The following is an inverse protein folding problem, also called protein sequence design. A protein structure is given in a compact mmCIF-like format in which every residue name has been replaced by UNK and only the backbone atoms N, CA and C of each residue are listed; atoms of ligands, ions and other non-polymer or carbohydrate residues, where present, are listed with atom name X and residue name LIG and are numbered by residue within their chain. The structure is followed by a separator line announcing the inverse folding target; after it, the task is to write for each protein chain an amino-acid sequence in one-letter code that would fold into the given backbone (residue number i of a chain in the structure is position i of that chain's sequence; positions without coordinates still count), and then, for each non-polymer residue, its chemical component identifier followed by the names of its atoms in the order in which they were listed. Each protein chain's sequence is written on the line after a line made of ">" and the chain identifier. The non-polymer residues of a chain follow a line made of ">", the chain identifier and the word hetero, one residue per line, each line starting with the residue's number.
data_IF_587673161429
#
_entry.id   IF_587673161429
#
_cell.length_a   1.000
_cell.length_b   1.000
_cell.length_c   1.000
_cell.angle_alpha   90.00
_cell.angle_beta   90.00
_cell.angle_gamma   90.00
#
_symmetry.space_group_name_H-M   'P 1'
#
loop_
_entity.id
_entity.type
_entity.pdbx_description
1 polymer ?
#
# COMPACT_ATOMS: atom_id res chain seq x y z
N UNK A 1 -43.57 -35.06 -21.83
CA UNK A 1 -41.75 -35.63 -22.39
C UNK A 1 -41.62 -34.86 -23.82
N UNK A 2 -41.03 -33.60 -23.79
CA UNK A 2 -40.61 -32.80 -24.87
C UNK A 2 -39.21 -33.75 -25.01
N UNK A 3 -38.75 -34.10 -26.22
CA UNK A 3 -37.34 -34.31 -26.86
C UNK A 3 -37.10 -33.01 -27.04
N UNK A 4 -35.57 -32.33 -26.21
CA UNK A 4 -35.06 -31.43 -26.66
C UNK A 4 -34.54 -31.97 -28.10
N UNK A 5 -35.31 -31.56 -29.46
CA UNK A 5 -34.33 -32.29 -30.52
C UNK A 5 -33.32 -30.39 -30.92
N UNK A 6 -32.73 -30.20 -30.38
CA UNK A 6 -31.67 -29.26 -30.99
C UNK A 6 -29.94 -29.35 -29.68
N UNK A 7 -28.98 -29.23 -30.62
CA UNK A 7 -27.43 -29.44 -30.03
C UNK A 7 -27.80 -28.63 -28.90
N UNK A 8 -27.87 -29.19 -27.22
CA UNK A 8 -27.70 -28.56 -26.29
C UNK A 8 -26.39 -28.32 -25.81
N UNK A 9 -26.35 -26.93 -25.93
CA UNK A 9 -25.02 -25.76 -25.68
C UNK A 9 -24.72 -25.75 -24.29
N UNK A 10 -24.26 -27.15 -23.56
CA UNK A 10 -23.51 -26.82 -22.18
C UNK A 10 -22.82 -26.00 -21.83
N UNK A 11 -22.05 -25.16 -21.96
CA UNK A 11 -21.47 -24.28 -21.98
C UNK A 11 -22.01 -22.70 -21.51
N UNK A 12 -23.12 -22.95 -22.77
CA UNK A 12 -24.00 -21.64 -22.63
C UNK A 12 -24.96 -21.80 -21.44
N UNK A 13 -25.37 -23.21 -21.10
CA UNK A 13 -26.33 -23.23 -19.90
C UNK A 13 -25.36 -22.92 -18.60
N UNK A 14 -24.73 -23.63 -18.23
CA UNK A 14 -23.55 -23.20 -17.13
C UNK A 14 -23.36 -22.02 -17.03
N UNK A 15 -22.99 -21.00 -17.74
CA UNK A 15 -22.96 -19.59 -18.15
C UNK A 15 -24.22 -18.65 -18.01
N UNK A 16 -25.26 -19.06 -18.13
CA UNK A 16 -26.82 -18.56 -17.86
C UNK A 16 -26.83 -18.51 -16.78
N UNK A 17 -26.85 -19.61 -16.07
CA UNK A 17 -27.48 -20.38 -14.74
C UNK A 17 -26.07 -19.80 -13.70
N UNK A 18 -24.68 -19.61 -14.03
CA UNK A 18 -24.02 -18.80 -13.19
C UNK A 18 -23.95 -17.26 -13.14
N UNK A 19 -24.69 -16.90 -14.33
CA UNK A 19 -25.07 -15.46 -14.34
C UNK A 19 -26.55 -14.64 -13.55
N UNK A 20 -27.39 -16.00 -13.51
CA UNK A 20 -28.48 -15.92 -12.63
C UNK A 20 -28.23 -16.45 -10.93
N UNK A 21 -27.55 -16.87 -11.26
CA UNK A 21 -26.94 -17.44 -9.95
C UNK A 21 -25.93 -16.09 -8.63
N UNK A 22 -25.58 -15.12 -9.75
CA UNK A 22 -24.72 -14.43 -9.34
C UNK A 22 -25.74 -12.92 -9.38
N UNK A 23 -26.82 -12.46 -10.42
CA UNK A 23 -27.90 -11.27 -10.02
C UNK A 23 -29.26 -11.63 -9.29
N UNK A 24 -29.58 -12.73 -9.35
CA UNK A 24 -30.77 -13.35 -8.05
C UNK A 24 -30.68 -13.17 -6.57
N UNK A 25 -31.43 -13.15 -6.38
CA UNK A 25 -31.60 -13.49 -4.80
C UNK A 25 -31.85 -15.15 -4.08
N UNK A 26 -31.23 -15.58 -3.46
CA UNK A 26 -31.93 -17.12 -3.30
C UNK A 26 -33.46 -17.55 -3.41
N UNK A 27 -34.18 -16.63 -2.93
CA UNK A 27 -35.58 -16.72 -3.08
C UNK A 27 -36.34 -16.95 -4.26
N UNK A 28 -35.43 -15.91 -5.36
CA UNK A 28 -35.77 -16.00 -6.94
C UNK A 28 -35.12 -17.45 -7.20
N UNK A 29 -33.69 -18.01 -7.11
CA UNK A 29 -32.99 -18.19 -7.55
C UNK A 29 -33.33 -19.80 -7.71
N UNK A 30 -33.59 -20.50 -6.83
CA UNK A 30 -33.93 -22.13 -6.33
C UNK A 30 -34.97 -22.22 -6.95
N UNK A 31 -36.36 -22.06 -6.73
CA UNK A 31 -37.09 -21.51 -8.11
C UNK A 31 -36.86 -21.93 -9.33
N UNK A 32 -36.48 -20.88 -10.15
CA UNK A 32 -35.70 -20.54 -11.44
C UNK A 32 -34.94 -21.96 -11.92
N UNK A 33 -34.00 -22.54 -11.00
CA UNK A 33 -33.29 -23.34 -11.27
C UNK A 33 -33.71 -24.56 -11.13
N UNK A 34 -34.94 -24.77 -10.23
CA UNK A 34 -35.88 -26.20 -10.65
C UNK A 34 -36.46 -26.07 -11.58
N UNK A 35 -37.36 -25.10 -12.13
CA UNK A 35 -37.57 -24.57 -13.60
C UNK A 35 -36.81 -25.06 -14.89
N UNK A 36 -35.64 -25.37 -14.66
CA UNK A 36 -34.99 -25.13 -16.07
C UNK A 36 -34.75 -26.37 -16.48
N UNK A 37 -35.46 -26.47 -17.91
CA UNK A 37 -35.96 -28.03 -18.63
C UNK A 37 -34.60 -29.25 -18.69
N UNK A 38 -33.69 -28.10 -18.50
CA UNK A 38 -31.73 -28.91 -19.22
C UNK A 38 -31.34 -29.68 -18.06
N UNK A 39 -32.21 -29.22 -17.03
CA UNK A 39 -31.72 -30.24 -15.51
C UNK A 39 -32.48 -31.21 -15.05
N UNK A 40 -33.69 -31.28 -15.61
CA UNK A 40 -34.44 -32.60 -15.75
C UNK A 40 -33.77 -33.48 -16.28
N UNK A 41 -33.18 -33.40 -17.63
CA UNK A 41 -32.49 -34.77 -18.39
C UNK A 41 -31.08 -35.16 -17.35
N UNK A 42 -31.33 -36.45 -17.35
CA UNK A 42 -30.68 -37.06 -16.46
C UNK A 42 -28.95 -37.34 -16.90
N UNK A 43 -29.43 -36.97 -18.63
CA UNK A 43 -28.06 -36.85 -19.59
C UNK A 43 -27.19 -35.67 -19.65
N UNK A 44 -28.16 -34.50 -19.41
CA UNK A 44 -27.56 -33.37 -19.46
C UNK A 44 -27.03 -32.81 -18.12
N UNK A 45 -27.56 -33.18 -17.00
CA UNK A 45 -27.40 -32.49 -16.28
C UNK A 45 -26.07 -32.53 -15.36
N UNK A 46 -25.70 -34.02 -15.42
CA UNK A 46 -23.89 -34.16 -14.97
C UNK A 46 -22.94 -33.34 -15.58
N UNK A 47 -23.13 -33.07 -16.99
CA UNK A 47 -22.54 -32.32 -18.12
C UNK A 47 -22.45 -31.05 -17.81
N UNK A 48 -23.93 -30.73 -18.05
CA UNK A 48 -23.93 -29.16 -17.25
C UNK A 48 -23.16 -28.92 -15.94
N UNK A 49 -23.26 -29.82 -15.04
CA UNK A 49 -22.52 -29.48 -14.04
C UNK A 49 -21.02 -29.51 -13.91
N UNK A 50 -20.28 -30.46 -14.60
CA UNK A 50 -18.80 -30.47 -15.15
C UNK A 50 -18.88 -29.16 -15.53
N UNK A 51 -19.40 -28.29 -16.48
CA UNK A 51 -18.97 -27.34 -17.47
C UNK A 51 -19.35 -25.97 -15.81
N UNK A 52 -20.17 -26.25 -15.38
CA UNK A 52 -20.49 -24.92 -14.47
C UNK A 52 -19.48 -25.10 -13.62
N UNK A 53 -19.01 -26.06 -13.13
CA UNK A 53 -17.50 -26.25 -11.44
C UNK A 53 -16.64 -25.55 -12.41
N UNK A 54 -16.27 -26.15 -13.75
CA UNK A 54 -14.97 -25.47 -14.29
C UNK A 54 -15.25 -23.78 -15.03
N UNK A 55 -16.59 -23.70 -15.10
CA UNK A 55 -16.57 -21.88 -15.10
C UNK A 55 -16.43 -21.39 -14.03
N UNK A 56 -16.87 -21.98 -12.66
CA UNK A 56 -17.00 -21.33 -11.16
C UNK A 56 -15.62 -20.87 -11.09
N UNK A 57 -14.47 -22.33 -11.19
CA UNK A 57 -13.25 -22.41 -11.10
C UNK A 57 -12.01 -21.21 -12.08
N UNK A 58 -13.15 -21.02 -13.34
CA UNK A 58 -11.93 -19.96 -14.16
C UNK A 58 -12.80 -18.56 -14.21
N UNK A 59 -14.09 -18.27 -13.97
CA UNK A 59 -15.01 -17.02 -13.96
C UNK A 59 -14.20 -16.03 -12.65
N UNK A 60 -14.98 -14.81 -12.62
CA UNK A 60 -14.06 -13.90 -11.47
C UNK A 60 -15.62 -13.58 -11.00
N UNK A 61 -17.22 -14.43 -11.08
CA UNK A 61 -18.04 -13.85 -10.88
C UNK A 61 -18.51 -14.36 -8.93
N UNK A 62 -19.40 -12.99 -8.63
CA UNK A 62 -20.00 -13.56 -7.26
C UNK A 62 -20.79 -14.11 -7.10
N UNK A 63 -20.91 -14.82 -6.12
CA UNK A 63 -22.11 -15.89 -5.42
C UNK A 63 -22.01 -16.39 -4.48
N UNK A 64 -23.44 -15.69 -3.87
CA UNK A 64 -23.58 -15.90 -2.37
C UNK A 64 -23.59 -17.20 -1.97
N UNK A 65 -23.28 -17.56 -0.58
CA UNK A 65 -22.82 -18.75 -0.12
C UNK A 65 -24.21 -19.47 -0.12
N UNK A 66 -25.66 -18.67 0.20
CA UNK A 66 -27.14 -19.76 -0.32
C UNK A 66 -27.44 -20.29 -1.44
N UNK A 67 -27.09 -19.51 -2.55
CA UNK A 67 -27.08 -19.52 -4.25
C UNK A 67 -25.75 -20.72 -4.41
N UNK A 68 -24.54 -20.73 -3.60
CA UNK A 68 -23.95 -21.95 -3.84
C UNK A 68 -24.16 -22.91 -3.45
N UNK A 69 -25.20 -23.04 -2.21
CA UNK A 69 -25.59 -23.98 -1.79
C UNK A 69 -26.38 -24.76 -2.26
N UNK A 70 -27.54 -23.78 -3.19
CA UNK A 70 -28.46 -24.34 -4.57
C UNK A 70 -28.05 -25.15 -5.36
N UNK A 71 -27.01 -24.34 -5.94
CA UNK A 71 -26.24 -25.19 -7.06
C UNK A 71 -25.29 -26.49 -5.98
N UNK A 72 -24.91 -26.64 -5.32
CA UNK A 72 -24.45 -28.00 -4.49
C UNK A 72 -25.37 -29.06 -4.41
N UNK A 73 -26.42 -28.47 -4.01
CA UNK A 73 -27.84 -29.47 -3.66
C UNK A 73 -27.80 -29.96 -5.26
N UNK A 74 -28.35 -29.27 -5.89
CA UNK A 74 -28.58 -29.38 -6.99
C UNK A 74 -28.00 -30.33 -8.41
N UNK A 75 -26.68 -30.39 -7.88
CA UNK A 75 -25.70 -31.00 -8.93
C UNK A 75 -24.86 -32.02 -8.31
N UNK A 76 -25.44 -31.94 -6.37
CA UNK A 76 -24.80 -33.19 -5.92
C UNK A 76 -23.24 -33.09 -5.68
N UNK A 77 -23.12 -31.88 -5.22
CA UNK A 77 -21.44 -31.44 -5.36
C UNK A 77 -21.42 -31.90 -3.75
N UNK A 78 -22.11 -31.64 -2.80
CA UNK A 78 -21.97 -31.94 -1.97
C UNK A 78 -21.97 -33.28 -0.79
N UNK A 79 -22.02 -34.27 -1.91
CA UNK A 79 -21.86 -35.80 -1.76
C UNK A 79 -20.88 -36.13 -1.86
N UNK A 80 -20.47 -36.65 -0.97
CA UNK A 80 -18.62 -37.48 -0.86
C UNK A 80 -18.40 -38.97 -1.94
N UNK A 81 -19.54 -38.63 -3.01
CA UNK A 81 -19.40 -39.76 -3.69
C UNK A 81 -19.17 -39.51 -5.35
N UNK A 82 -19.55 -38.16 -5.19
CA UNK A 82 -19.60 -37.64 -6.94
C UNK A 82 -17.92 -37.30 -7.19
N UNK A 83 -17.55 -37.62 -6.60
CA UNK A 83 -15.61 -37.43 -7.06
C UNK A 83 -15.32 -36.38 -7.44
N UNK A 84 -15.91 -35.10 -6.78
CA UNK A 84 -15.42 -33.79 -7.27
C UNK A 84 -14.41 -33.63 -6.05
N UNK A 85 -13.57 -32.88 -6.04
CA UNK A 85 -12.44 -32.99 -4.72
C UNK A 85 -13.21 -31.82 -3.35
N UNK A 86 -13.40 -32.31 -2.60
CA UNK A 86 -13.90 -31.36 -1.54
C UNK A 86 -13.09 -29.48 -1.62
N UNK A 87 -11.79 -29.76 -1.30
CA UNK A 87 -10.86 -29.23 -0.92
C UNK A 87 -10.82 -27.83 -2.33
N UNK A 88 -11.18 -28.12 -3.93
CA UNK A 88 -11.31 -27.71 -4.83
C UNK A 88 -12.61 -27.01 -4.30
N UNK A 89 -13.66 -27.69 -4.37
CA UNK A 89 -15.31 -26.85 -3.97
C UNK A 89 -15.37 -25.77 -2.90
N UNK A 90 -14.57 -26.03 -1.85
CA UNK A 90 -14.37 -25.52 -0.43
C UNK A 90 -13.50 -24.15 -0.81
N UNK A 91 -12.09 -24.12 -1.74
CA UNK A 91 -11.95 -22.91 -2.68
C UNK A 91 -12.44 -22.39 -3.40
N UNK A 92 -13.49 -22.85 -3.90
CA UNK A 92 -14.61 -22.15 -5.42
C UNK A 92 -15.32 -21.32 -4.15
N UNK A 93 -16.18 -21.88 -3.31
CA UNK A 93 -17.26 -21.45 -2.63
C UNK A 93 -16.34 -20.01 -1.96
N UNK A 94 -15.94 -20.19 -0.81
CA UNK A 94 -14.83 -19.21 -0.01
C UNK A 94 -14.52 -17.99 -1.27
N UNK A 95 -13.92 -17.98 -2.57
CA UNK A 95 -13.91 -17.19 -3.38
C UNK A 95 -15.12 -16.78 -3.78
N UNK A 96 -15.79 -17.42 -4.12
CA UNK A 96 -17.18 -17.03 -5.05
C UNK A 96 -18.55 -15.98 -3.45
N UNK A 97 -18.21 -16.19 -2.28
CA UNK A 97 -18.47 -15.99 -1.70
C UNK A 97 -18.14 -14.57 -0.84
N UNK A 98 -16.86 -14.34 -0.90
CA UNK A 98 -15.84 -13.18 -0.58
C UNK A 98 -16.16 -12.09 -1.36
N UNK A 99 -15.99 -12.51 -2.79
CA UNK A 99 -16.42 -11.27 -4.10
C UNK A 99 -17.64 -10.51 -3.53
N UNK A 100 -18.72 -11.64 -3.17
CA UNK A 100 -20.16 -11.44 -2.96
C UNK A 100 -20.10 -10.39 -1.86
N UNK A 101 -19.34 -10.66 -0.74
CA UNK A 101 -19.58 -10.25 0.79
C UNK A 101 -18.91 -8.66 -0.06
N UNK A 102 -17.99 -8.33 -0.73
CA UNK A 102 -17.30 -7.26 -1.28
C UNK A 102 -18.19 -6.41 -1.97
N UNK A 103 -18.90 -7.25 -2.58
CA UNK A 103 -19.69 -6.42 -4.16
C UNK A 103 -20.88 -5.76 -3.17
N UNK A 104 -21.84 -6.08 -2.25
CA UNK A 104 -22.69 -6.17 -1.72
C UNK A 104 -22.70 -5.11 -0.90
N UNK A 105 -21.45 -4.95 -0.37
CA UNK A 105 -21.02 -3.87 0.78
C UNK A 105 -21.19 -4.46 2.13
N UNK A 106 -21.40 -6.02 2.54
CA UNK A 106 -21.59 -6.73 3.42
C UNK A 106 -20.73 -6.83 4.20
N UNK A 107 -20.30 -5.72 4.83
CA UNK A 107 -19.11 -5.78 5.90
C UNK A 107 -18.46 -6.73 6.90
N UNK A 108 -20.41 -7.09 7.44
CA UNK A 108 -20.03 -8.28 8.83
C UNK A 108 -19.47 -9.61 8.37
N UNK A 109 -19.83 -9.90 7.23
CA UNK A 109 -19.91 -10.69 6.52
C UNK A 109 -18.23 -10.92 5.86
N UNK A 110 -18.22 -10.12 5.52
CA UNK A 110 -16.36 -9.98 4.90
C UNK A 110 -15.78 -10.15 6.16
N UNK A 111 -16.03 -9.44 7.15
CA UNK A 111 -15.11 -9.21 8.57
C UNK A 111 -15.00 -10.80 8.97
N UNK A 112 -15.43 -11.66 8.88
CA UNK A 112 -15.99 -12.76 9.54
C UNK A 112 -15.17 -14.08 8.77
N UNK A 113 -15.20 -13.78 7.00
CA UNK A 113 -14.29 -14.75 6.43
C UNK A 113 -13.00 -14.21 6.28
N UNK A 114 -12.65 -13.05 6.53
CA UNK A 114 -11.22 -12.57 6.88
C UNK A 114 -10.64 -13.18 8.00
N UNK A 115 -11.04 -12.74 8.92
CA UNK A 115 -10.52 -13.57 10.14
C UNK A 115 -10.32 -14.60 10.37
N UNK A 116 -11.29 -15.69 9.87
CA UNK A 116 -11.33 -16.54 10.35
C UNK A 116 -10.38 -17.82 8.95
N UNK A 117 -9.91 -17.37 7.63
CA UNK A 117 -8.58 -16.92 6.89
C UNK A 117 -7.51 -16.76 7.66
N UNK A 118 -7.73 -16.17 8.58
CA UNK A 118 -6.40 -14.87 9.12
C UNK A 118 -5.90 -13.92 8.14
N UNK A 119 -6.10 -13.86 6.69
CA UNK A 119 -5.86 -12.91 6.24
C UNK A 119 -5.94 -11.31 6.27
N UNK A 120 -7.13 -10.75 6.92
CA UNK A 120 -7.41 -9.79 7.74
C UNK A 120 -7.85 -9.51 8.89
N UNK A 121 -6.94 -8.71 9.89
CA UNK A 121 -8.11 -8.46 11.42
C UNK A 121 -8.19 -6.84 11.22
N UNK A 122 -9.35 -6.64 10.53
CA UNK A 122 -10.11 -5.07 10.85
C UNK A 122 -11.45 -5.27 11.55
N UNK A 123 -11.88 -4.62 12.14
CA UNK A 123 -12.97 -4.02 13.08
C UNK A 123 -14.25 -3.74 11.81
N UNK A 124 -15.41 -4.20 12.21
CA UNK A 124 -16.51 -4.06 11.12
C UNK A 124 -16.58 -2.88 10.61
N UNK A 125 -16.51 -1.36 11.61
CA UNK A 125 -16.82 -0.39 11.21
C UNK A 125 -15.57 0.34 10.18
N UNK A 126 -14.48 -0.14 10.22
CA UNK A 126 -13.19 0.17 9.51
C UNK A 126 -13.59 -0.60 8.27
N UNK A 127 -13.68 -1.32 8.33
CA UNK A 127 -14.19 -2.50 7.20
C UNK A 127 -15.20 -2.00 6.24
N UNK A 128 -16.58 -1.85 7.15
CA UNK A 128 -17.65 -1.18 6.07
C UNK A 128 -17.46 0.18 5.21
N UNK A 129 -16.52 1.19 6.27
CA UNK A 129 -15.76 2.46 5.73
C UNK A 129 -14.86 2.11 4.47
N UNK A 130 -14.01 1.19 4.19
CA UNK A 130 -12.92 1.03 3.34
C UNK A 130 -14.28 0.38 2.15
N UNK A 131 -15.10 -0.68 2.49
CA UNK A 131 -15.93 -0.89 1.37
C UNK A 131 -16.82 0.39 0.56
N UNK A 132 -16.93 0.95 1.80
CA UNK A 132 -17.93 2.21 1.34
C UNK A 132 -17.06 3.43 0.36
N UNK A 133 -15.92 3.59 0.56
CA UNK A 133 -14.72 4.22 -0.67
C UNK A 133 -14.63 3.08 -1.29
N UNK A 134 -14.31 2.12 -1.51
CA UNK A 134 -14.36 1.06 -3.27
C UNK A 134 -15.51 1.09 -3.76
N UNK A 135 -16.99 1.01 -2.89
CA UNK A 135 -18.13 0.73 -4.19
C UNK A 135 -18.63 2.23 -4.53
N UNK A 136 -18.34 3.29 -3.89
CA UNK A 136 -19.02 4.74 -4.99
C UNK A 136 -18.11 4.90 -6.09
N UNK A 137 -18.98 5.58 -7.28
CA UNK A 137 -18.05 5.92 -8.30
C UNK A 137 -16.97 6.85 -8.14
N UNK A 138 -16.25 6.74 -8.65
CA UNK A 138 -14.59 6.96 -8.41
C UNK A 138 -14.80 8.90 -8.75
N UNK A 139 -14.49 9.70 -7.50
CA UNK A 139 -14.70 11.12 -7.56
C UNK A 139 -12.80 12.11 -6.88
N UNK A 140 -11.95 12.09 -7.83
CA UNK A 140 -10.36 12.80 -7.57
C UNK A 140 -11.37 13.53 -5.79
N UNK A 141 -12.13 14.77 -6.06
CA UNK A 141 -11.90 15.35 -5.14
C UNK A 141 -12.47 14.51 -3.53
N UNK A 142 -13.52 14.23 -3.21
CA UNK A 142 -14.14 13.45 -2.41
C UNK A 142 -12.80 12.12 -2.30
N UNK A 143 -12.06 11.44 -3.39
CA UNK A 143 -11.29 10.54 -2.89
C UNK A 143 -9.78 11.48 -2.15
N UNK A 144 -9.24 12.67 -2.03
CA UNK A 144 -8.32 13.48 -1.90
C UNK A 144 -8.43 13.36 -0.75
N UNK A 145 -9.75 14.17 -0.38
CA UNK A 145 -10.60 14.22 1.38
C UNK A 145 -10.73 12.81 2.27
N UNK A 146 -10.94 11.92 1.65
CA UNK A 146 -10.82 10.43 2.20
C UNK A 146 -9.52 9.91 2.63
N UNK A 147 -8.70 10.23 1.65
CA UNK A 147 -7.14 9.86 2.10
C UNK A 147 -6.47 11.09 2.87
N UNK A 148 -7.11 12.01 3.76
CA UNK A 148 -6.33 12.85 4.49
C UNK A 148 -5.87 12.00 5.72
N UNK A 149 -6.32 11.17 6.27
CA UNK A 149 -5.94 10.18 7.23
C UNK A 149 -4.91 9.30 6.83
N UNK A 150 -3.85 8.96 7.10
CA UNK A 150 -2.71 7.60 6.59
C UNK A 150 -3.04 6.60 6.93
N UNK A 151 -3.85 6.45 8.08
CA UNK A 151 -4.53 5.25 8.69
C UNK A 151 -5.10 4.36 7.26
N UNK A 152 -6.30 5.25 7.09
CA UNK A 152 -7.41 5.30 5.91
C UNK A 152 -6.34 4.15 4.40
N UNK A 153 -5.44 5.29 4.26
CA UNK A 153 -4.76 4.76 2.76
C UNK A 153 -3.68 3.15 3.29
N UNK A 154 -3.58 2.77 4.38
CA UNK A 154 -2.98 1.49 5.26
C UNK A 154 -4.20 0.63 5.34
N UNK A 155 -5.52 1.09 5.71
CA UNK A 155 -6.62 -0.18 6.14
C UNK A 155 -7.34 -0.36 5.09
N UNK A 156 -7.55 0.70 3.49
CA UNK A 156 -7.77 0.54 2.27
C UNK A 156 -6.84 -0.65 1.75
N UNK A 157 -5.56 -0.29 1.38
CA UNK A 157 -4.54 -1.30 1.00
C UNK A 157 -4.59 -2.52 1.08
N UNK A 158 -4.34 -2.58 2.95
CA UNK A 158 -4.60 -4.10 3.57
C UNK A 158 -6.01 -4.83 3.19
N UNK A 159 -6.95 -3.95 3.13
CA UNK A 159 -8.29 -4.69 2.16
C UNK A 159 -8.06 -5.18 0.88
N UNK A 160 -7.75 -4.23 -0.18
CA UNK A 160 -7.14 -4.97 -1.39
C UNK A 160 -6.28 -5.60 -1.61
N UNK A 161 -5.15 -5.78 -0.83
CA UNK A 161 -4.20 -6.96 -0.54
C UNK A 161 -4.48 -8.14 -0.22
N UNK A 162 -5.55 -8.11 1.00
CA UNK A 162 -6.38 -9.56 1.75
C UNK A 162 -7.07 -9.80 0.54
N UNK A 163 -8.01 -9.19 -0.62
CA UNK A 163 -9.10 -9.66 -1.47
C UNK A 163 -8.44 -10.11 -2.60
N UNK A 164 -7.32 -9.01 -3.34
CA UNK A 164 -6.08 -10.00 -4.06
C UNK A 164 -5.56 -11.54 -3.93
N UNK A 165 -5.32 -11.71 -2.46
CA UNK A 165 -4.46 -12.79 -1.84
C UNK A 165 -2.93 -12.73 -2.99
N UNK A 166 -2.32 -11.27 -3.01
CA UNK A 166 -0.72 -11.54 -3.41
C UNK A 166 -0.98 -11.55 -4.82
N UNK A 167 -2.22 -11.12 -5.44
CA UNK A 167 -2.25 -11.00 -6.77
C UNK A 167 -3.12 -12.34 -7.97
N UNK A 168 -3.10 -13.54 -6.91
CA UNK A 168 -4.07 -14.45 -7.67
C UNK A 168 -5.46 -14.17 -7.79
N UNK A 169 -5.89 -13.67 -7.23
CA UNK A 169 -7.62 -13.17 -7.79
C UNK A 169 -7.27 -11.62 -7.62
N UNK A 170 -8.38 -11.45 -9.11
CA UNK A 170 -8.81 -10.36 -9.63
C UNK A 170 -10.05 -9.70 -8.72
N UNK A 171 -10.01 -8.78 -8.14
CA UNK A 171 -11.05 -7.72 -7.76
C UNK A 171 -12.39 -7.64 -8.29
N UNK A 172 -13.19 -7.31 -7.53
CA UNK A 172 -14.61 -7.09 -8.05
C UNK A 172 -14.66 -6.39 -9.34
N UNK A 173 -14.77 -6.75 -10.09
CA UNK A 173 -16.02 -5.96 -11.38
C UNK A 173 -16.25 -4.48 -11.30
N UNK A 174 -17.54 -4.85 -10.28
CA UNK A 174 -17.95 -3.82 -9.85
C UNK A 174 -17.32 -2.30 -9.23
N UNK A 175 -16.22 -2.53 -8.99
CA UNK A 175 -15.04 -1.48 -8.48
C UNK A 175 -14.61 -0.65 -9.31
N UNK A 176 -14.86 0.80 -9.47
CA UNK A 176 -13.95 1.67 -10.37
C UNK A 176 -12.43 1.26 -10.43
N UNK A 177 -11.90 1.07 -11.52
CA UNK A 177 -10.59 0.69 -11.65
C UNK A 177 -9.93 1.75 -11.26
N UNK A 178 -10.30 2.80 -11.60
CA UNK A 178 -9.49 4.29 -11.73
C UNK A 178 -9.48 5.04 -9.57
N UNK A 179 -10.30 4.08 -8.67
CA UNK A 179 -10.30 4.04 -7.35
C UNK A 179 -9.36 3.33 -6.76
N UNK A 180 -9.22 2.11 -7.50
CA UNK A 180 -8.43 1.03 -6.97
C UNK A 180 -7.43 1.60 -7.03
N UNK A 181 -6.66 1.86 -8.55
CA UNK A 181 -5.77 2.84 -8.90
C UNK A 181 -4.99 3.84 -7.87
N UNK A 182 -6.01 4.64 -7.71
CA UNK A 182 -5.81 5.63 -6.60
C UNK A 182 -5.53 5.68 -5.33
N UNK A 183 -5.67 4.45 -4.72
CA UNK A 183 -5.43 4.09 -3.38
C UNK A 183 -4.29 3.38 -3.44
N UNK A 184 -4.10 2.12 -4.19
CA UNK A 184 -2.72 1.57 -4.86
C UNK A 184 -1.63 2.63 -4.98
N UNK A 185 -2.03 3.50 -5.68
CA UNK A 185 -0.88 4.90 -6.19
C UNK A 185 -0.76 5.81 -4.88
N UNK A 186 -1.12 5.90 -3.53
CA UNK A 186 -0.75 6.13 -2.36
C UNK A 186 0.05 5.00 -1.61
N UNK A 187 -0.58 4.08 -1.77
CA UNK A 187 1.03 2.93 -0.93
C UNK A 187 2.01 3.01 -1.86
N UNK A 188 2.44 3.30 -2.38
CA UNK A 188 3.71 3.18 -3.75
C UNK A 188 4.54 4.20 -3.28
N UNK A 189 5.42 3.91 -2.30
CA UNK A 189 6.85 4.42 -1.87
C UNK A 189 7.51 4.85 -2.79
N UNK A 190 7.41 3.77 -3.56
CA UNK A 190 9.09 3.40 -4.68
C UNK A 190 9.22 4.92 -5.50
N UNK A 191 8.13 5.70 -6.09
CA UNK A 191 8.44 6.41 -7.21
C UNK A 191 7.27 8.08 -6.47
N UNK A 192 7.80 9.16 -6.85
CA UNK A 192 6.68 10.55 -6.54
C UNK A 192 5.70 10.52 -7.58
N UNK A 193 4.40 10.33 -6.98
CA UNK A 193 3.42 10.51 -7.38
C UNK A 193 2.30 11.93 -7.21
N UNK A 194 2.13 11.93 -8.12
CA UNK A 194 0.68 13.76 -8.18
C UNK A 194 0.09 13.33 -7.35
N UNK A 195 -0.96 12.41 -7.24
CA UNK A 195 -1.98 11.94 -6.20
C UNK A 195 -1.25 12.01 -4.49
N UNK A 196 -0.31 11.49 -4.32
CA UNK A 196 0.28 11.19 -3.27
C UNK A 196 1.01 13.14 -2.92
N UNK A 197 1.35 13.94 -4.06
CA UNK A 197 2.01 15.19 -3.92
C UNK A 197 0.51 15.95 -3.19
N UNK A 198 -0.70 15.75 -3.98
CA UNK A 198 -1.85 16.66 -3.55
C UNK A 198 -2.28 16.09 -2.29
N UNK A 199 -2.28 15.37 -2.20
CA UNK A 199 -2.58 14.60 -0.94
C UNK A 199 -1.33 15.21 0.05
N UNK A 200 -0.36 15.36 0.28
CA UNK A 200 0.41 16.16 0.99
C UNK A 200 0.17 18.06 1.29
N UNK A 201 -0.10 18.09 0.15
CA UNK A 201 -0.22 19.48 -0.25
C UNK A 201 -1.31 19.74 0.41
N UNK A 202 -2.24 19.13 0.09
CA UNK A 202 -4.04 19.42 1.27
C UNK A 202 -3.62 19.53 2.70
N UNK A 203 -2.49 18.08 3.32
CA UNK A 203 -2.45 18.09 4.27
C UNK A 203 -2.01 19.31 5.19
N UNK A 204 -0.55 19.61 4.22
CA UNK A 204 0.00 21.03 4.87
C UNK A 204 -0.18 22.24 4.73
N UNK A 205 -1.89 22.55 3.51
CA UNK A 205 -2.16 23.62 3.14
C UNK A 205 -3.57 23.59 4.67
N UNK A 206 -3.87 22.45 4.85
CA UNK A 206 -4.94 22.32 6.18
C UNK A 206 -4.19 22.45 7.40
N UNK A 207 -3.18 22.25 7.65
CA UNK A 207 -2.23 22.70 8.73
C UNK A 207 -1.97 23.66 8.58
N UNK A 208 -1.63 24.67 7.86
CA UNK A 208 -1.46 26.04 7.37
C UNK A 208 -2.86 27.13 8.11
N UNK A 209 -3.68 26.53 7.69
CA UNK A 209 -4.93 27.41 7.33
C UNK A 209 -5.38 27.41 9.29
N UNK A 210 -5.32 25.93 9.49
CA UNK A 210 -5.49 25.93 11.77
C UNK A 210 -3.96 27.17 12.30
N UNK A 211 -3.00 26.98 11.59
CA UNK A 211 -1.73 27.96 12.48
C UNK A 211 -2.35 29.48 12.44
N UNK A 212 -2.74 29.48 10.93
CA UNK A 212 -3.30 30.98 10.58
C UNK A 212 -4.55 30.88 11.30
N UNK A 213 -5.50 30.63 11.57
CA UNK A 213 -6.21 30.49 12.26
C UNK A 213 -6.02 30.77 13.99
N UNK A 214 -5.29 30.05 14.64
CA UNK A 214 -4.93 30.01 15.96
C UNK A 214 -4.34 31.45 16.41
N UNK A 215 -3.51 31.93 15.28
CA UNK A 215 -2.74 32.90 15.61
C UNK A 215 -3.22 33.68 15.34
N UNK A 216 -3.77 34.05 14.44
CA UNK A 216 -5.32 35.37 13.93
C UNK A 216 -5.61 35.46 15.61
N UNK A 217 -6.38 34.74 15.71
CA UNK A 217 -6.95 34.29 17.31
C UNK A 217 -6.32 35.28 18.33
N UNK A 218 -5.10 34.40 18.17
CA UNK A 218 -4.28 35.30 19.94
C UNK A 218 -4.04 36.53 19.49
N UNK A 219 -3.22 36.99 17.64
CA UNK A 219 -3.03 38.01 17.28
C UNK A 219 -4.39 39.57 17.90
N UNK A 220 -5.44 38.96 17.44
CA UNK A 220 -6.29 39.85 17.82
C UNK A 220 -6.89 39.92 19.31
N UNK A 221 -6.51 38.87 20.33
CA UNK A 221 -6.58 39.22 21.11
C UNK A 221 -5.32 40.20 21.95
N UNK A 222 -4.23 40.01 21.55
CA UNK A 222 -3.37 40.49 22.03
C UNK A 222 -3.70 41.83 21.69
N UNK A 223 -4.29 42.48 20.41
CA UNK A 223 -4.78 43.77 19.80
C UNK A 223 -5.74 44.63 20.74
N UNK A 224 -6.17 43.68 20.90
CA UNK A 224 -7.11 43.85 21.92
C UNK A 224 -6.83 44.40 23.94
N UNK A 225 -5.55 43.55 23.43
CA UNK A 225 -5.06 44.31 25.10
C UNK A 225 -4.40 45.18 24.70
N UNK A 226 -4.10 45.95 23.72
CA UNK A 226 -3.04 46.88 23.46
C UNK A 226 -1.57 46.64 23.44
N UNK A 227 -1.23 45.26 22.99
CA UNK A 227 -0.06 45.35 23.22
C UNK A 227 0.67 44.78 21.65
N UNK A 228 1.23 45.61 21.02
CA UNK A 228 0.99 45.90 19.74
C UNK A 228 2.61 44.71 19.54
N UNK A 229 3.62 44.76 20.44
CA UNK A 229 4.70 44.21 20.51
C UNK A 229 4.22 42.52 20.56
N UNK A 230 3.78 41.88 21.44
CA UNK A 230 2.96 40.52 21.20
C UNK A 230 1.73 40.08 19.98
N UNK A 231 1.36 41.27 18.85
CA UNK A 231 0.02 41.29 18.03
C UNK A 231 0.93 40.71 17.25
N UNK A 232 2.57 41.70 16.35
CA UNK A 232 3.27 41.73 15.77
C UNK A 232 3.83 40.35 15.44
N UNK A 233 4.53 40.04 16.94
CA UNK A 233 5.25 38.54 16.69
C UNK A 233 4.60 37.53 16.57
N UNK A 234 3.57 36.52 16.97
CA UNK A 234 2.18 36.21 16.78
C UNK A 234 2.13 36.02 15.74
N UNK A 235 1.60 37.11 14.50
CA UNK A 235 1.15 37.15 13.08
C UNK A 235 2.29 36.86 12.45
N UNK A 236 3.34 37.49 12.83
CA UNK A 236 4.84 37.01 11.56
C UNK A 236 4.86 35.94 11.61
N UNK A 237 5.01 35.43 12.95
CA UNK A 237 5.59 33.68 13.42
C UNK A 237 4.22 32.65 13.05
N UNK A 238 3.52 33.20 13.13
CA UNK A 238 2.34 32.40 12.28
C UNK A 238 2.22 32.21 10.96
N UNK A 239 2.33 33.47 10.13
CA UNK A 239 2.39 33.39 8.89
C UNK A 239 3.54 32.54 8.25
N UNK A 240 5.00 32.79 9.09
CA UNK A 240 5.80 31.81 8.36
C UNK A 240 5.39 30.50 9.02
N UNK A 241 5.15 30.37 10.06
CA UNK A 241 5.03 28.34 10.41
C UNK A 241 3.87 27.90 9.57
N UNK A 242 3.39 28.96 9.46
CA UNK A 242 1.82 28.62 8.11
C UNK A 242 2.60 28.34 6.73
N UNK A 243 3.21 28.89 6.30
CA UNK A 243 4.19 29.10 4.71
C UNK A 243 5.10 27.48 4.96
N UNK A 244 5.58 27.96 6.22
CA UNK A 244 6.12 26.24 6.24
C UNK A 244 5.77 24.92 6.51
N UNK A 245 4.91 25.18 6.78
CA UNK A 245 4.07 23.78 6.60
C UNK A 245 3.18 23.44 5.27
N UNK A 246 2.81 24.35 4.56
CA UNK A 246 2.82 24.36 3.03
C UNK A 246 3.37 23.78 2.37
N UNK A 247 5.06 24.69 2.49
CA UNK A 247 5.89 24.04 1.61
C UNK A 247 6.43 22.92 1.75
N UNK A 248 5.81 22.50 3.17
CA UNK A 248 6.54 21.41 3.89
C UNK A 248 5.54 19.51 3.25
N UNK A 249 4.44 20.16 3.19
CA UNK A 249 3.38 19.05 2.27
C UNK A 249 3.49 18.55 1.13
N UNK A 250 3.91 20.33 0.40
CA UNK A 250 3.78 20.11 -0.89
C UNK A 250 5.14 19.29 -1.28
N UNK A 251 6.48 19.79 -0.54
CA UNK A 251 7.75 18.89 -0.95
C UNK A 251 7.99 17.65 -0.59
N UNK A 252 7.15 17.30 0.71
CA UNK A 252 7.47 16.06 1.73
C UNK A 252 7.36 14.63 0.42
N UNK A 253 6.45 14.39 -0.37
CA UNK A 253 6.45 13.44 -1.16
C UNK A 253 7.83 13.55 -2.48
N UNK A 254 8.88 14.36 -2.51
CA UNK A 254 10.09 14.82 -3.06
C UNK A 254 11.23 14.26 -2.11
N UNK A 255 10.92 15.29 -1.02
CA UNK A 255 12.03 14.86 0.01
C UNK A 255 12.44 13.66 0.52
N UNK A 256 10.91 13.22 1.04
CA UNK A 256 11.15 11.50 1.14
C UNK A 256 11.11 10.43 0.32
N UNK A 257 11.40 10.75 -0.98
CA UNK A 257 11.68 10.18 -2.38
C UNK A 257 13.29 10.07 -2.66
N UNK A 258 13.66 11.59 -2.39
CA UNK A 258 14.44 11.66 -2.70
C UNK A 258 15.90 10.90 -1.27
N UNK A 259 15.25 11.35 0.15
CA UNK A 259 15.87 10.92 0.95
C UNK A 259 16.25 9.10 0.60
N UNK A 260 15.11 8.48 0.15
CA UNK A 260 14.97 7.20 -0.40
C UNK A 260 15.92 6.67 -1.32
N UNK A 261 16.33 7.29 -1.91
CA UNK A 261 17.19 7.00 -3.13
C UNK A 261 18.75 7.46 -2.45
N UNK A 262 18.60 8.22 -1.67
CA UNK A 262 20.36 8.65 -0.46
C UNK A 262 19.91 7.35 0.13
N UNK A 263 19.00 7.03 0.96
CA UNK A 263 19.44 5.47 1.86
C UNK A 263 19.36 4.20 1.21
N UNK A 264 18.67 4.39 0.34
CA UNK A 264 18.31 2.32 -0.06
C UNK A 264 18.61 1.91 -1.61
N UNK A 265 17.79 3.01 -2.49
CA UNK A 265 18.02 1.97 -3.35
C UNK A 265 19.61 3.10 -5.26
N UNK A 266 20.32 2.81 -4.38
CA UNK A 266 21.56 2.31 -5.86
C UNK A 266 20.75 1.55 -6.76
N UNK A 267 19.90 1.62 -7.42
CA UNK A 267 19.61 1.14 -8.81
C UNK A 267 21.21 0.97 -9.44
N UNK A 268 21.45 -0.55 -10.11
CA UNK A 268 22.81 -0.57 -10.26
C UNK A 268 22.87 -0.11 -12.05
N UNK A 269 22.42 1.59 -11.64
CA UNK A 269 22.44 2.80 -12.55
C UNK A 269 24.05 3.54 -12.77
N UNK A 270 24.20 3.44 -13.65
CA UNK A 270 26.07 3.96 -14.11
C UNK A 270 26.32 5.05 -12.76
N UNK A 271 24.82 5.47 -12.35
CA UNK A 271 25.29 7.21 -11.53
C UNK A 271 24.70 6.86 -10.10
N UNK A 272 24.61 5.34 -9.69
CA UNK A 272 24.62 5.22 -8.51
C UNK A 272 25.70 6.58 -7.77
N UNK A 273 26.49 6.05 -8.07
CA UNK A 273 27.93 6.74 -7.10
C UNK A 273 27.57 8.26 -6.61
N UNK A 274 26.75 8.57 -7.68
CA UNK A 274 26.70 10.55 -7.85
C UNK A 274 25.91 10.75 -6.41
N UNK A 275 24.64 9.37 -6.45
CA UNK A 275 23.79 9.21 -5.16
C UNK A 275 24.36 9.18 -3.76
N UNK A 276 25.94 8.61 -3.28
CA UNK A 276 27.09 8.54 -2.49
C UNK A 276 27.20 9.80 -2.08
N UNK A 277 27.61 10.60 -2.75
CA UNK A 277 28.55 11.81 -2.54
C UNK A 277 27.79 12.92 -1.52
N UNK A 278 26.46 12.90 -1.38
CA UNK A 278 25.37 14.33 -0.46
C UNK A 278 26.33 13.94 0.85
N UNK A 279 26.59 12.72 1.52
CA UNK A 279 27.15 12.68 2.74
C UNK A 279 28.42 13.17 2.77
N UNK A 280 29.50 13.16 2.12
CA UNK A 280 31.14 13.57 2.18
C UNK A 280 30.77 15.51 1.17
N UNK A 281 30.23 15.54 0.52
CA UNK A 281 29.73 16.88 0.26
C UNK A 281 29.44 17.92 1.55
N UNK A 282 28.26 17.23 2.45
CA UNK A 282 27.70 17.93 3.46
C UNK A 282 29.20 18.46 4.26
N UNK A 283 29.64 17.30 4.72
CA UNK A 283 31.16 17.37 5.36
C UNK A 283 32.05 18.72 5.09
N UNK A 284 32.35 18.59 4.22
CA UNK A 284 33.23 19.19 3.18
C UNK A 284 32.48 20.73 3.28
N UNK A 285 31.29 21.10 3.11
CA UNK A 285 30.82 22.20 3.24
C UNK A 285 30.63 22.73 4.93
N UNK A 286 30.83 21.93 5.74
CA UNK A 286 30.62 22.26 7.14
C UNK A 286 32.50 22.70 7.14
N UNK A 287 32.95 22.08 7.12
CA UNK A 287 34.58 22.32 6.91
C UNK A 287 34.84 24.13 6.33
N UNK A 288 34.06 24.21 4.75
CA UNK A 288 34.22 25.15 4.46
C UNK A 288 33.47 26.20 5.27
N UNK A 289 32.36 26.54 6.26
CA UNK A 289 31.82 27.15 6.55
C UNK A 289 32.05 27.06 8.01
N UNK A 290 33.00 26.62 8.76
CA UNK A 290 33.69 26.78 10.04
C UNK A 290 35.05 27.56 9.63
N UNK A 291 35.62 27.08 8.68
CA UNK A 291 37.48 27.39 9.01
C UNK A 291 37.30 28.50 7.78
N UNK A 292 36.58 28.51 6.40
CA UNK A 292 36.67 29.54 5.72
C UNK A 292 35.93 30.68 5.92
N UNK A 293 34.51 30.67 6.19
CA UNK A 293 33.79 31.86 6.94
C UNK A 293 33.50 31.94 8.20
N UNK A 294 34.11 31.85 9.08
CA UNK A 294 34.13 31.42 10.39
C UNK A 294 32.81 31.30 11.16
N UNK A 295 32.09 30.65 10.05
CA UNK A 295 30.38 30.11 10.70
C UNK A 295 30.22 28.87 11.72
N UNK A 296 30.56 29.27 12.74
CA UNK A 296 30.90 27.86 13.66
C UNK A 296 30.08 27.12 13.67
N UNK A 297 28.78 27.66 14.10
CA UNK A 297 27.39 27.39 14.50
C UNK A 297 26.96 26.46 13.55
N UNK A 298 26.54 27.17 12.26
CA UNK A 298 26.46 27.11 11.34
C UNK A 298 26.75 25.81 11.00
N UNK A 299 28.03 25.91 10.32
CA UNK A 299 28.94 24.54 9.99
C UNK A 299 28.79 23.06 10.44
N UNK A 300 28.94 23.90 12.46
CA UNK A 300 28.55 22.31 12.93
C UNK A 300 26.82 21.67 13.13
N UNK A 301 25.83 22.50 12.72
CA UNK A 301 24.71 22.17 12.34
C UNK A 301 24.47 21.27 11.23
N UNK A 302 25.59 22.04 9.96
CA UNK A 302 25.17 20.80 9.07
C UNK A 302 26.19 19.43 9.01
N UNK A 303 26.47 19.48 10.05
CA UNK A 303 26.90 17.85 10.30
C UNK A 303 26.21 16.90 10.80
N UNK A 304 24.98 17.87 11.43
CA UNK A 304 23.92 16.23 12.20
C UNK A 304 23.23 15.66 10.74
N UNK A 305 22.76 16.74 9.44
CA UNK A 305 21.95 15.56 8.67
C UNK A 305 23.13 14.83 7.64
N UNK A 306 24.01 15.41 7.67
CA UNK A 306 25.45 14.78 7.22
C UNK A 306 25.52 13.17 7.83
N UNK A 307 25.68 13.29 9.26
CA UNK A 307 25.75 11.94 10.03
C UNK A 307 24.32 11.38 9.90
N UNK A 308 23.20 11.78 10.08
CA UNK A 308 22.06 10.93 9.92
C UNK A 308 21.95 10.55 8.73
N UNK A 309 22.39 11.15 7.55
CA UNK A 309 22.50 10.28 5.96
C UNK A 309 23.51 9.13 5.74
N UNK A 310 24.48 8.92 6.29
CA UNK A 310 25.62 8.10 6.43
C UNK A 310 24.92 6.63 7.52
N UNK A 311 24.87 7.11 8.91
CA UNK A 311 24.06 6.60 10.22
C UNK A 311 23.23 5.67 8.95
N UNK A 312 21.81 6.33 8.93
CA UNK A 312 20.65 5.71 7.52
C UNK A 312 21.00 4.32 6.86
N UNK A 313 22.33 5.10 5.81
CA UNK A 313 22.65 4.22 5.21
C UNK A 313 23.10 3.07 5.63
N UNK A 314 23.94 2.83 6.36
CA UNK A 314 24.64 2.09 7.72
C UNK A 314 23.83 0.78 7.82
N UNK A 315 22.18 1.57 8.47
CA UNK A 315 21.66 0.49 9.63
C UNK A 315 20.69 0.08 8.30
N UNK A 316 19.89 0.28 7.21
CA UNK A 316 19.04 -0.31 6.27
C UNK A 316 20.02 -1.04 5.33
N UNK A 317 21.19 -1.38 5.61
CA UNK A 317 22.01 -2.66 4.31
C UNK A 317 22.54 -3.66 4.81
N UNK A 318 23.11 -3.37 6.50
CA UNK A 318 23.53 -4.45 7.20
C UNK A 318 22.43 -5.21 7.62
N UNK A 319 20.96 -5.22 7.27
CA UNK A 319 20.14 -5.56 8.45
C UNK A 319 19.99 -5.69 10.15
N UNK A 320 20.62 -4.60 10.55
CA UNK A 320 20.68 -4.15 11.50
C UNK A 320 22.12 -5.20 12.23
N UNK A 321 22.80 -5.64 11.88
CA UNK A 321 23.69 -7.26 12.22
C UNK A 321 24.65 -6.44 12.48
N UNK A 322 24.52 -5.58 14.39
CA UNK A 322 25.75 -5.35 14.42
C UNK A 322 25.59 -3.47 15.05
N UNK A 323 24.51 -2.94 14.66
CA UNK A 323 24.24 -1.56 15.12
C UNK A 323 23.44 -1.88 16.66
N UNK A 324 24.58 -1.49 17.39
CA UNK A 324 24.47 -1.29 18.82
C UNK A 324 23.99 0.54 18.96
N UNK A 325 23.04 1.16 19.75
CA UNK A 325 22.83 2.42 19.74
C UNK A 325 23.74 3.07 21.05
N UNK A 326 24.11 2.16 21.60
CA UNK A 326 25.63 2.27 22.73
C UNK A 326 26.48 3.31 22.32
N UNK A 327 26.98 3.03 20.59
CA UNK A 327 28.26 2.91 19.69
C UNK A 327 27.78 4.77 18.90
N UNK A 328 26.53 5.38 19.38
CA UNK A 328 26.15 6.73 18.99
C UNK A 328 26.26 7.63 19.61
N UNK A 329 26.49 7.48 21.32
CA UNK A 329 26.55 8.10 22.28
C UNK A 329 27.81 9.23 22.21
N UNK A 330 28.96 8.72 22.20
CA UNK A 330 30.15 9.09 22.22
C UNK A 330 30.41 10.32 21.00
N UNK A 331 29.86 9.47 19.28
CA UNK A 331 30.19 10.53 18.33
C UNK A 331 28.53 11.73 18.56
N UNK A 332 27.67 11.68 19.25
CA UNK A 332 26.73 12.66 19.59
C UNK A 332 27.99 13.85 20.22
N UNK A 333 28.42 13.40 21.38
CA UNK A 333 29.48 14.70 22.00
C UNK A 333 30.45 15.04 21.21
N UNK A 334 31.20 14.21 20.44
CA UNK A 334 31.70 14.89 19.14
C UNK A 334 31.81 15.84 18.46
N UNK A 335 30.48 15.36 17.82
CA UNK A 335 29.79 16.93 17.17
C UNK A 335 29.80 17.65 16.93
N UNK A 336 30.09 18.66 18.71
CA UNK A 336 30.10 19.91 18.38
C UNK A 336 31.71 20.77 18.33
N UNK A 337 32.82 19.15 18.14
CA UNK A 337 34.07 19.43 17.77
C UNK A 337 33.86 19.16 15.93
N UNK A 338 34.09 20.39 14.80
CA UNK A 338 33.74 19.90 13.78
C UNK A 338 34.43 19.19 13.15
N UNK A 339 35.43 19.05 13.61
CA UNK A 339 36.96 18.01 12.71
C UNK A 339 36.15 16.40 13.18
N UNK A 340 35.55 16.65 14.34
CA UNK A 340 35.34 15.43 14.88
C UNK A 340 34.49 14.43 13.92
N UNK A 341 33.07 15.58 13.95
CA UNK A 341 31.92 14.99 13.14
C UNK A 341 32.08 15.06 11.90
N UNK A 342 33.46 15.92 11.24
CA UNK A 342 33.57 15.63 9.60
C UNK A 342 34.12 14.33 9.50
N UNK A 343 35.35 13.62 10.39
CA UNK A 343 35.83 12.50 10.05
C UNK A 343 35.07 11.41 10.33
N UNK A 344 34.02 11.66 11.40
CA UNK A 344 32.92 10.40 11.61
C UNK A 344 31.90 10.41 10.27
N UNK A 345 31.73 11.14 9.82
CA UNK A 345 30.79 11.43 8.47
C UNK A 345 31.53 10.68 7.11
N UNK A 346 32.70 10.67 7.18
CA UNK A 346 33.56 10.54 5.95
C UNK A 346 34.43 8.95 6.46
N UNK A 347 34.76 8.66 7.86
CA UNK A 347 34.83 7.29 8.45
C UNK A 347 33.38 6.37 7.81
N UNK A 348 32.58 6.36 8.13
CA UNK A 348 31.13 5.79 7.80
C UNK A 348 30.30 5.33 6.22
N UNK A 349 30.49 7.35 5.77
CA UNK A 349 30.68 6.60 4.04
C UNK A 349 31.48 5.88 3.30
N UNK A 350 33.08 6.20 4.14
CA UNK A 350 34.13 5.36 3.25
C UNK A 350 34.09 3.80 3.65
N UNK A 351 33.70 3.23 4.46
CA UNK A 351 33.74 2.25 4.88
C UNK A 351 32.42 1.74 4.85
N UNK A 352 31.28 2.15 4.25
CA UNK A 352 30.01 1.93 3.58
C UNK A 352 30.99 1.89 2.12
N UNK A 353 31.25 2.67 1.44
CA UNK A 353 31.82 2.75 0.09
C UNK A 353 32.53 1.64 -0.92
N UNK A 354 33.54 1.25 0.22
CA UNK A 354 34.42 0.47 -0.07
C UNK A 354 33.68 -1.48 0.06
N UNK A 355 33.29 -1.18 1.08
CA UNK A 355 32.04 -2.59 1.01
C UNK A 355 31.42 -3.08 0.05
N UNK A 356 30.60 -1.51 0.04
CA UNK A 356 29.45 -1.26 -1.62
C UNK A 356 30.64 -2.28 -2.75
N UNK A 357 31.93 -1.40 -3.47
CA UNK A 357 32.85 -1.73 -4.15
C UNK A 357 32.79 -3.43 -4.52
N UNK A 358 33.67 -3.50 -2.97
CA UNK A 358 33.84 -5.37 -2.82
C UNK A 358 32.78 -6.23 -3.22
N UNK A 359 31.67 -6.11 -2.63
CA UNK A 359 30.71 -6.75 -2.66
C UNK A 359 29.97 -6.96 -4.06
N UNK A 360 29.85 -5.69 -4.84
CA UNK A 360 29.89 -6.08 -6.30
C UNK A 360 30.98 -7.01 -7.16
N UNK A 361 31.95 -6.61 -6.90
CA UNK A 361 33.00 -7.39 -7.54
C UNK A 361 33.15 -8.69 -7.01
N UNK A 362 32.46 -9.19 -6.35
CA UNK A 362 32.07 -10.68 -5.89
C UNK A 362 31.47 -11.58 -6.36
N UNK A 363 29.97 -10.45 -6.83
CA UNK A 363 28.59 -10.75 -7.88
C UNK A 363 29.28 -11.01 -9.58
N UNK A 364 30.12 -10.15 -9.89
CA UNK A 364 30.39 -10.30 -11.48
C UNK A 364 31.51 -10.94 -11.74
N UNK A 365 31.90 -12.27 -10.55
CA UNK A 365 33.16 -13.07 -10.60
C UNK A 365 31.99 -14.64 -10.70
N UNK A 366 32.31 -14.66 -11.64
CA UNK A 366 31.50 -16.23 -12.35
C UNK A 366 32.21 -17.38 -10.80
N UNK A 367 31.06 -17.95 -10.87
CA UNK A 367 31.06 -18.82 -9.51
C UNK A 367 32.52 -20.12 -10.14
N UNK A 368 33.39 -20.32 -8.64
CA UNK A 368 34.48 -21.07 -9.21
C UNK A 368 34.11 -22.50 -9.41
N UNK A 369 34.95 -22.46 -10.97
CA UNK A 369 34.55 -24.04 -11.48
C UNK A 369 34.68 -25.09 -10.83
N UNK A 370 33.43 -25.74 -10.40
CA UNK A 370 33.53 -26.65 -9.74
C UNK A 370 34.37 -27.68 -10.09
N UNK A 371 35.96 -27.68 -9.33
CA UNK A 371 36.83 -28.94 -9.53
C UNK A 371 36.51 -30.08 -9.58
N UNK A 372 35.75 -30.74 -10.46
CA UNK A 372 36.17 -32.61 -10.42
C UNK A 372 37.03 -32.62 -11.18
N UNK A 373 38.03 -32.68 -9.96
CA UNK A 373 38.86 -34.07 -9.59
C UNK A 373 38.74 -35.30 -8.86
N UNK A 374 38.75 -36.00 -10.37
CA UNK A 374 38.96 -37.52 -10.85
C UNK A 374 38.98 -38.41 -9.70
#
# INVERSE_FOLDING_TARGET
>A
MAELEGAVHVSGHAHTILRMAHLSSPEDFGPWLEATPVLWSLRYKPLVGDALLDELARSHNSVSAANMGLLARCFGWDDVHDGVDPDRLASIQSRGHRRWAAESGNAAELSALLEEEGSLRLGRVTLARCLRYLSQPWHARRSLWQAQLPEHIIEVNALLDALERGGQEPLPAAWDRQQVQFWRSLADVSRPNRWRCQVNALRGGLLAALTLAIAGGSTLMSLAQRDLRTAAALGIGGVLLGVLLALAGALWVHVRWALRQLTLDLSPSRWGWLLALPAPLIALASLILVHGLDLRLEGTLLLFPGLALATARWIRREDGRGFRPRNLIGPGIGMFVPEVGCALVLLLWTTWFLRDRCRRLSIDLPPPASGNTV
#
